data_IF_184020110550
#
_entry.id   IF_184020110550
#
_cell.length_a   1.000
_cell.length_b   1.000
_cell.length_c   1.000
_cell.angle_alpha   90.00
_cell.angle_beta   90.00
_cell.angle_gamma   90.00
#
_symmetry.space_group_name_H-M   'P 1'
#
loop_
_entity.id
_entity.type
_entity.pdbx_description
1 polymer ?
#
# COMPACT_ATOMS: atom_id res chain seq x y z
N UNK A 1 -1.92 21.08 -17.01
CA UNK A 1 -1.99 20.07 -15.53
C UNK A 1 -0.52 20.02 -15.25
N UNK A 2 -0.53 20.31 -13.63
CA UNK A 2 0.97 19.82 -13.18
C UNK A 2 1.08 18.77 -13.05
N UNK A 3 2.34 18.46 -13.30
CA UNK A 3 2.69 16.82 -13.56
C UNK A 3 3.39 16.48 -12.36
N UNK A 4 2.61 15.45 -11.47
CA UNK A 4 2.85 15.29 -10.16
C UNK A 4 3.65 13.68 -10.25
N UNK A 5 4.46 13.40 -9.03
CA UNK A 5 5.32 12.26 -9.38
C UNK A 5 4.92 11.40 -8.59
N UNK A 6 5.04 9.92 -8.23
CA UNK A 6 5.25 9.66 -7.01
C UNK A 6 6.70 8.93 -7.02
N UNK A 7 7.15 9.06 -5.47
CA UNK A 7 8.70 8.67 -4.85
C UNK A 7 8.23 7.43 -3.86
N UNK A 8 9.54 6.77 -4.21
CA UNK A 8 9.04 5.22 -3.31
C UNK A 8 10.57 5.29 -2.85
N UNK A 9 10.91 5.06 -1.75
CA UNK A 9 12.11 4.80 -1.11
C UNK A 9 11.75 3.45 0.01
N UNK A 10 12.89 2.79 0.26
CA UNK A 10 13.06 1.95 0.91
C UNK A 10 14.83 1.53 1.72
N UNK A 11 14.66 1.06 2.82
CA UNK A 11 16.13 0.68 3.17
C UNK A 11 16.18 0.41 4.93
N UNK A 12 17.47 -0.33 5.17
CA UNK A 12 17.26 -0.27 6.63
C UNK A 12 16.80 0.93 7.74
N UNK A 13 15.92 0.23 8.56
CA UNK A 13 15.42 1.85 9.43
C UNK A 13 16.35 2.53 10.46
N UNK A 14 16.46 3.37 9.98
CA UNK A 14 17.27 4.74 11.21
C UNK A 14 16.73 5.76 11.21
N UNK A 15 16.97 6.21 12.60
CA UNK A 15 17.02 8.23 12.71
C UNK A 15 17.20 8.79 11.34
N UNK A 16 16.53 10.00 11.21
CA UNK A 16 16.81 10.66 9.68
C UNK A 16 16.35 10.26 8.48
N UNK A 17 16.33 9.06 8.10
CA UNK A 17 15.50 8.96 6.63
C UNK A 17 14.85 9.91 6.08
N UNK A 18 13.97 10.42 6.99
CA UNK A 18 12.71 10.92 6.66
C UNK A 18 13.29 12.53 5.81
N UNK A 19 14.15 12.40 7.10
CA UNK A 19 14.66 14.17 6.82
C UNK A 19 15.61 14.06 5.65
N UNK A 20 16.76 13.08 5.34
CA UNK A 20 17.10 12.74 3.86
C UNK A 20 16.37 13.44 3.01
N UNK A 21 15.44 12.24 2.90
CA UNK A 21 14.72 12.04 1.89
C UNK A 21 13.55 13.57 1.63
N UNK A 22 13.19 14.29 2.90
CA UNK A 22 12.53 15.32 2.43
C UNK A 22 13.56 16.29 2.18
N UNK A 23 14.37 16.58 2.56
CA UNK A 23 16.17 17.21 2.62
C UNK A 23 15.71 17.13 0.42
N UNK A 24 15.66 16.30 0.02
CA UNK A 24 15.51 16.18 -1.79
C UNK A 24 14.63 16.48 -2.06
N UNK A 25 13.21 16.58 -1.34
CA UNK A 25 11.93 17.06 -2.05
C UNK A 25 12.29 18.52 -2.32
N UNK A 26 12.56 18.98 -0.92
CA UNK A 26 12.56 20.70 -0.74
C UNK A 26 13.44 21.27 -1.44
N UNK A 27 14.99 21.02 -1.69
CA UNK A 27 15.71 21.61 -2.33
C UNK A 27 15.85 21.75 -4.16
N UNK A 28 14.92 20.57 -4.26
CA UNK A 28 13.53 20.35 -6.11
C UNK A 28 12.90 20.96 -5.67
N UNK A 29 12.58 22.38 -5.11
CA UNK A 29 10.90 22.69 -5.30
C UNK A 29 10.14 22.27 -5.34
N UNK A 30 9.78 21.20 -4.24
CA UNK A 30 8.25 20.00 -5.23
C UNK A 30 7.58 20.18 -3.13
N UNK A 31 6.08 20.35 -3.29
CA UNK A 31 5.91 19.82 -2.01
C UNK A 31 4.99 18.80 -1.81
N UNK A 32 5.21 18.53 -0.76
CA UNK A 32 4.60 16.83 -0.89
C UNK A 32 3.19 16.85 -0.53
N UNK A 33 2.27 16.44 -1.09
CA UNK A 33 1.36 16.13 -1.51
C UNK A 33 0.28 15.10 -0.34
N UNK A 34 0.84 13.54 -0.45
CA UNK A 34 0.40 12.99 0.62
C UNK A 34 1.39 11.82 0.77
N UNK A 35 1.64 11.12 1.64
CA UNK A 35 2.68 10.11 2.12
C UNK A 35 2.13 8.94 2.79
N UNK A 36 2.49 7.60 2.66
CA UNK A 36 2.65 6.57 3.46
C UNK A 36 3.98 6.08 3.57
N UNK A 37 3.95 5.49 4.87
CA UNK A 37 5.25 4.85 5.10
C UNK A 37 4.97 3.30 6.14
N UNK A 38 6.23 2.99 6.24
CA UNK A 38 5.72 1.69 7.60
C UNK A 38 7.05 1.14 7.54
N UNK A 39 7.10 0.40 8.60
CA UNK A 39 8.57 0.02 9.46
C UNK A 39 8.53 -1.58 9.22
N UNK A 40 8.70 -2.63 8.91
CA UNK A 40 8.33 -4.21 8.87
C UNK A 40 9.74 -4.67 8.82
N UNK A 41 9.90 -5.62 10.37
CA UNK A 41 11.06 -6.31 10.96
C UNK A 41 12.74 -5.63 10.73
N UNK A 42 12.07 -4.58 10.90
CA UNK A 42 13.56 -3.57 10.62
C UNK A 42 13.97 -2.53 9.23
N UNK A 43 12.84 -3.17 7.96
CA UNK A 43 13.03 -2.08 7.17
C UNK A 43 12.30 -1.46 7.29
N UNK A 44 12.62 -0.14 6.62
CA UNK A 44 11.90 1.14 6.55
C UNK A 44 11.27 1.39 4.73
N UNK A 45 9.99 1.79 4.57
CA UNK A 45 9.62 1.61 3.04
C UNK A 45 8.53 3.31 3.98
N UNK A 46 8.82 3.42 1.94
CA UNK A 46 7.72 5.19 2.05
C UNK A 46 7.24 5.38 0.81
N UNK A 47 5.87 5.99 0.81
CA UNK A 47 6.34 6.42 -0.76
C UNK A 47 5.27 7.37 -0.41
N UNK A 48 5.70 8.72 -1.77
CA UNK A 48 5.13 10.16 -1.34
C UNK A 48 4.74 10.77 -2.74
N UNK A 49 3.58 11.26 -2.36
CA UNK A 49 3.16 12.06 -3.59
C UNK A 49 3.59 13.21 -3.48
N UNK A 50 4.31 13.80 -4.75
CA UNK A 50 5.16 15.05 -4.98
C UNK A 50 4.73 15.76 -6.05
N UNK A 51 4.42 17.71 -6.08
CA UNK A 51 3.88 18.17 -7.11
C UNK A 51 5.05 19.24 -6.67
N UNK A 52 5.32 19.90 -8.21
CA UNK A 52 6.43 20.75 -8.42
C UNK A 52 5.89 22.40 -7.56
N UNK A 53 6.44 22.81 -6.99
CA UNK A 53 5.98 24.55 -7.10
C UNK A 53 5.62 25.54 -7.77
N UNK A 54 6.55 25.44 -9.23
CA UNK A 54 6.36 26.05 -9.65
C UNK A 54 6.41 24.79 -11.45
N UNK A 55 5.50 25.77 -12.50
CA UNK A 55 5.23 25.02 -13.56
C UNK A 55 6.50 25.48 -15.02
N UNK A 56 7.16 26.24 -14.67
CA UNK A 56 7.84 26.56 -15.22
C UNK A 56 8.99 26.32 -16.35
N UNK A 57 9.29 24.81 -15.48
CA UNK A 57 10.58 23.82 -15.31
C UNK A 57 10.05 22.36 -15.15
N UNK A 58 9.72 21.61 -15.76
CA UNK A 58 8.80 20.45 -15.50
C UNK A 58 8.93 19.68 -16.49
N UNK A 59 10.02 19.78 -17.49
CA UNK A 59 10.54 18.99 -18.53
C UNK A 59 11.75 18.45 -18.01
N UNK A 60 12.53 18.82 -16.99
CA UNK A 60 14.17 18.89 -16.59
C UNK A 60 13.54 17.93 -14.99
N UNK A 61 12.57 18.26 -14.63
CA UNK A 61 12.23 17.86 -12.92
C UNK A 61 12.34 16.34 -12.51
N UNK A 62 11.76 15.66 -13.98
CA UNK A 62 11.79 14.38 -13.42
C UNK A 62 13.48 13.48 -13.43
N UNK A 63 14.34 14.32 -14.49
CA UNK A 63 15.92 13.79 -14.30
C UNK A 63 16.46 14.11 -13.05
N UNK A 64 16.24 15.53 -12.41
CA UNK A 64 16.93 15.74 -11.82
C UNK A 64 16.39 14.78 -10.33
N UNK A 65 15.61 14.81 -10.20
CA UNK A 65 14.73 13.89 -8.51
C UNK A 65 15.43 12.35 -8.97
N UNK A 66 15.22 11.76 -10.75
CA UNK A 66 15.65 10.71 -10.68
C UNK A 66 17.38 10.42 -10.19
N UNK A 67 18.48 11.81 -10.54
CA UNK A 67 19.31 11.54 -10.09
C UNK A 67 19.67 11.63 -8.51
N UNK A 68 18.93 12.31 -7.83
CA UNK A 68 18.71 12.88 -6.37
C UNK A 68 18.64 11.52 -5.98
N UNK A 69 17.79 10.08 -6.49
CA UNK A 69 17.43 9.36 -5.82
C UNK A 69 18.28 8.23 -6.00
N UNK A 70 19.27 8.57 -7.26
CA UNK A 70 20.51 7.93 -7.02
C UNK A 70 21.67 8.07 -5.72
N UNK A 71 21.79 9.32 -6.11
CA UNK A 71 22.20 9.74 -4.80
C UNK A 71 22.44 9.34 -3.73
N UNK A 72 20.86 9.83 -3.02
CA UNK A 72 20.36 8.91 -1.64
C UNK A 72 20.68 7.76 -1.45
N UNK A 73 21.02 6.55 -2.55
CA UNK A 73 21.40 4.93 -2.77
C UNK A 73 22.57 5.59 -2.35
N UNK A 74 23.14 6.20 -3.17
CA UNK A 74 25.17 6.19 -2.93
C UNK A 74 25.77 6.51 -1.37
N UNK A 75 25.21 7.62 -0.86
CA UNK A 75 25.92 8.34 -0.03
C UNK A 75 24.46 8.06 1.19
N UNK A 76 23.41 7.22 1.32
CA UNK A 76 22.86 7.40 2.57
C UNK A 76 22.43 6.02 2.95
N UNK A 77 22.53 5.15 1.35
CA UNK A 77 22.18 3.90 1.20
C UNK A 77 20.30 3.67 1.26
N UNK A 78 19.88 4.70 0.78
CA UNK A 78 18.33 4.73 0.62
C UNK A 78 18.08 4.31 -0.99
N UNK A 79 17.51 3.62 -1.10
CA UNK A 79 17.21 2.98 -2.48
C UNK A 79 16.36 3.82 -2.75
N UNK A 80 15.69 4.80 -3.84
CA UNK A 80 14.62 5.17 -4.25
C UNK A 80 14.23 5.42 -5.38
N UNK A 81 13.02 5.89 -6.35
CA UNK A 81 12.75 5.57 -7.63
C UNK A 81 11.92 6.87 -8.01
N UNK A 82 11.58 7.21 -8.54
CA UNK A 82 10.33 8.14 -8.74
C UNK A 82 10.02 8.17 -10.46
N UNK A 83 8.33 8.37 -10.41
CA UNK A 83 7.85 8.08 -11.71
C UNK A 83 6.82 9.25 -11.49
N UNK A 84 6.75 9.73 -12.84
CA UNK A 84 5.15 10.77 -13.10
C UNK A 84 3.63 10.31 -12.87
N UNK A 85 3.08 10.66 -12.42
CA UNK A 85 1.85 10.44 -11.95
C UNK A 85 0.92 10.23 -13.27
N UNK A 86 0.81 9.38 -14.17
CA UNK A 86 -0.46 9.42 -15.31
C UNK A 86 -1.87 9.47 -14.52
N UNK A 87 -2.39 10.32 -14.06
CA UNK A 87 -4.11 10.48 -13.91
C UNK A 87 -4.58 9.90 -15.10
N UNK A 88 -5.10 8.85 -15.28
CA UNK A 88 -6.37 8.06 -16.14
C UNK A 88 -6.97 9.54 -15.99
N UNK A 89 -7.47 9.63 -17.35
CA UNK A 89 -8.92 10.69 -17.33
C UNK A 89 -9.65 10.19 -16.63
N UNK A 90 -9.86 10.50 -15.42
CA UNK A 90 -11.13 10.07 -14.86
C UNK A 90 -12.36 9.74 -14.97
N UNK A 91 -12.07 8.09 -15.38
CA UNK A 91 -13.70 7.12 -15.17
C UNK A 91 -13.88 7.73 -13.74
N UNK A 92 -15.18 8.10 -13.95
CA UNK A 92 -15.86 8.32 -12.93
C UNK A 92 -15.75 7.01 -11.75
N UNK A 93 -15.39 7.22 -10.88
CA UNK A 93 -14.90 5.59 -10.16
C UNK A 93 -16.45 5.38 -9.54
N UNK A 94 -16.26 3.68 -10.26
CA UNK A 94 -17.49 3.06 -10.26
C UNK A 94 -18.16 3.41 -8.80
N UNK A 95 -19.12 3.71 -8.72
CA UNK A 95 -19.36 3.75 -7.53
C UNK A 95 -19.61 2.38 -6.55
N UNK A 96 -18.52 2.50 -5.40
CA UNK A 96 -17.79 1.42 -4.65
C UNK A 96 -18.49 1.91 -3.15
N UNK A 97 -18.99 0.54 -2.65
CA UNK A 97 -18.72 0.85 -0.82
C UNK A 97 -17.50 0.01 -0.55
N UNK A 98 -17.20 0.89 0.64
CA UNK A 98 -16.41 0.28 1.68
C UNK A 98 -16.85 -0.73 3.01
N UNK A 99 -15.85 -1.85 2.77
CA UNK A 99 -16.06 -2.65 3.85
C UNK A 99 -14.95 -3.16 4.40
N UNK A 100 -14.55 -3.61 5.58
CA UNK A 100 -13.73 -4.37 6.03
C UNK A 100 -13.48 -5.63 6.75
N UNK A 101 -12.48 -6.58 5.78
CA UNK A 101 -12.51 -7.68 6.30
C UNK A 101 -11.35 -8.14 7.34
N UNK A 102 -11.52 -8.68 7.94
CA UNK A 102 -11.29 -9.73 9.33
C UNK A 102 -10.64 -11.35 9.23
N UNK A 103 -9.77 -11.58 8.83
CA UNK A 103 -9.54 -13.38 8.76
C UNK A 103 -8.57 -13.55 10.23
N UNK A 104 -9.36 -14.50 11.04
CA UNK A 104 -8.01 -15.02 11.88
C UNK A 104 -8.24 -16.40 12.20
N UNK A 105 -7.24 -16.96 12.42
CA UNK A 105 -7.08 -18.46 12.15
C UNK A 105 -5.65 -19.01 12.69
N UNK A 106 -5.44 -19.75 12.49
CA UNK A 106 -3.71 -20.96 12.96
C UNK A 106 -3.16 -20.47 11.72
N UNK A 107 -1.93 -20.24 11.85
CA UNK A 107 -0.76 -19.29 10.81
C UNK A 107 -0.79 -20.76 9.74
N UNK A 108 -1.34 -20.66 9.19
CA UNK A 108 -0.96 -21.96 7.67
C UNK A 108 -0.66 -20.69 6.26
N UNK A 109 0.27 -21.50 5.47
CA UNK A 109 0.50 -20.87 4.37
C UNK A 109 -0.65 -20.51 3.21
N UNK A 110 -1.23 -20.15 2.21
CA UNK A 110 -2.57 -19.62 1.27
C UNK A 110 -3.31 -18.57 1.76
N UNK A 111 -3.63 -18.19 3.23
CA UNK A 111 -4.62 -17.50 3.56
C UNK A 111 -4.51 -16.27 3.00
N UNK A 112 -3.94 -15.35 2.92
CA UNK A 112 -3.72 -14.27 1.96
C UNK A 112 -4.12 -14.44 -0.08
N UNK A 113 -3.37 -15.57 -0.29
CA UNK A 113 -3.74 -16.07 -1.50
C UNK A 113 -4.79 -15.96 -1.91
N UNK A 114 -5.66 -17.29 -1.13
CA UNK A 114 -6.77 -17.75 -1.57
C UNK A 114 -8.24 -16.44 -1.33
N UNK A 115 -7.73 -15.41 -0.21
CA UNK A 115 -8.56 -14.55 -0.10
C UNK A 115 -8.55 -13.50 -1.05
N UNK A 116 -7.50 -12.72 -1.90
CA UNK A 116 -7.09 -11.81 -2.41
C UNK A 116 -7.09 -12.42 -3.72
N UNK A 117 -7.24 -13.45 -4.52
CA UNK A 117 -7.51 -14.17 -5.38
C UNK A 117 -9.16 -14.09 -5.71
N UNK A 118 -10.11 -14.63 -4.88
CA UNK A 118 -11.19 -14.82 -4.81
C UNK A 118 -11.63 -12.99 -4.73
N UNK A 119 -10.99 -11.85 -3.85
CA UNK A 119 -11.20 -10.94 -4.31
C UNK A 119 -11.21 -10.14 -5.76
N UNK A 120 -10.05 -10.57 -6.34
CA UNK A 120 -9.39 -10.15 -7.60
C UNK A 120 -10.56 -10.89 -8.42
N UNK A 121 -10.89 -12.36 -8.35
CA UNK A 121 -11.74 -12.61 -9.38
C UNK A 121 -13.30 -12.26 -9.15
N UNK A 122 -13.65 -11.28 -8.40
CA UNK A 122 -15.31 -10.49 -8.41
C UNK A 122 -14.75 -8.83 -8.55
N UNK A 123 -13.80 -8.60 -9.32
CA UNK A 123 -13.39 -6.93 -9.04
C UNK A 123 -13.43 -6.26 -8.19
N UNK A 124 -13.17 -7.02 -6.96
CA UNK A 124 -13.16 -5.91 -5.81
C UNK A 124 -11.65 -5.61 -5.31
N UNK A 125 -11.35 -4.52 -5.46
CA UNK A 125 -10.30 -3.82 -4.64
C UNK A 125 -9.55 -3.74 -3.29
N UNK A 126 -8.73 -3.77 -3.12
CA UNK A 126 -7.76 -3.96 -1.46
C UNK A 126 -7.01 -2.65 -1.64
N UNK A 127 -7.75 -1.85 -0.50
CA UNK A 127 -7.27 -0.47 -0.37
C UNK A 127 -5.97 -0.16 0.35
N UNK A 128 -6.18 -1.33 1.55
CA UNK A 128 -5.39 -1.33 2.89
C UNK A 128 -4.80 -2.86 3.09
N UNK A 129 -3.82 -3.73 3.48
CA UNK A 129 -4.15 -4.94 4.12
C UNK A 129 -2.80 -5.09 5.02
N UNK A 130 -2.98 -5.44 6.07
CA UNK A 130 -2.29 -5.54 7.45
C UNK A 130 -2.43 -6.77 7.91
N UNK A 131 -1.09 -7.71 7.86
CA UNK A 131 -1.31 -9.14 8.93
C UNK A 131 -0.14 -9.11 9.67
N UNK A 132 -0.29 -10.25 10.82
CA UNK A 132 0.13 -10.08 12.17
C UNK A 132 0.00 -11.64 12.68
N UNK A 133 0.89 -12.26 13.16
CA UNK A 133 1.65 -13.64 13.38
C UNK A 133 1.08 -13.14 15.10
N UNK A 134 0.21 -13.80 16.10
CA UNK A 134 0.09 -13.51 17.45
C UNK A 134 -0.02 -14.67 17.94
N UNK A 135 0.81 -15.07 18.81
CA UNK A 135 0.86 -16.32 20.03
C UNK A 135 -0.64 -16.13 20.96
N UNK A 136 -1.21 -17.20 20.49
CA UNK A 136 -2.73 -17.76 21.72
C UNK A 136 -2.02 -17.28 23.57
N UNK A 137 -2.63 -16.74 24.16
CA UNK A 137 -1.71 -16.51 25.72
C UNK A 137 -2.36 -17.93 26.29
N UNK A 138 -3.49 -18.55 25.65
CA UNK A 138 -4.27 -19.94 26.31
C UNK A 138 -3.33 -21.23 25.95
N UNK A 139 -3.23 -21.16 24.82
CA UNK A 139 -2.97 -22.66 23.39
C UNK A 139 -1.05 -22.32 23.23
N UNK A 140 -0.79 -20.82 23.03
CA UNK A 140 0.63 -20.71 22.96
C UNK A 140 0.82 -20.72 21.22
N UNK A 141 -0.59 -21.22 20.70
CA UNK A 141 -0.44 -21.54 18.99
C UNK A 141 0.06 -20.13 18.43
N UNK A 142 0.03 -20.05 17.29
CA UNK A 142 0.45 -19.52 16.29
C UNK A 142 -1.37 -19.18 15.88
N UNK A 143 -1.66 -17.48 16.11
CA UNK A 143 -2.84 -17.07 15.52
C UNK A 143 -2.49 -16.17 14.51
N UNK A 144 -2.51 -16.21 12.84
CA UNK A 144 -2.63 -15.49 12.13
C UNK A 144 -3.64 -14.52 12.29
N UNK A 145 -3.95 -13.20 11.99
CA UNK A 145 -4.59 -11.96 12.01
C UNK A 145 -4.60 -11.56 10.60
N UNK A 146 -5.38 -10.88 9.48
CA UNK A 146 -5.61 -10.64 8.49
C UNK A 146 -6.37 -9.64 8.77
N UNK A 147 -6.16 -8.05 8.49
CA UNK A 147 -7.32 -7.23 8.42
C UNK A 147 -6.97 -6.24 6.75
N UNK A 148 -7.86 -5.89 6.20
CA UNK A 148 -7.99 -5.46 4.91
C UNK A 148 -9.30 -4.49 4.88
N UNK A 149 -9.62 -3.74 4.04
CA UNK A 149 -10.07 -2.65 3.67
C UNK A 149 -10.46 -3.00 2.26
N UNK A 150 -11.42 -2.73 2.04
CA UNK A 150 -11.95 -3.20 0.69
C UNK A 150 -12.90 -2.04 -0.43
N UNK A 151 -12.61 -1.49 -1.35
CA UNK A 151 -13.65 -1.12 -2.49
C UNK A 151 -14.29 -2.73 -3.08
N UNK A 152 -15.89 -1.97 -3.06
CA UNK A 152 -16.37 -3.60 -3.90
C UNK A 152 -17.32 -2.53 -4.51
N UNK A 153 -17.52 -2.90 -5.68
CA UNK A 153 -18.05 -2.06 -7.10
C UNK A 153 -19.81 -2.30 -6.40
N UNK A 154 -20.77 -1.64 -6.69
CA UNK A 154 -22.24 -1.59 -6.39
C UNK A 154 -22.92 -3.10 -6.92
N UNK A 155 -22.33 -3.30 -8.24
CA UNK A 155 -22.85 -4.46 -9.02
C UNK A 155 -22.07 -5.61 -8.31
N UNK A 156 -21.50 -6.03 -7.50
CA UNK A 156 -21.36 -6.79 -6.63
C UNK A 156 -22.08 -6.80 -5.26
N UNK A 157 -23.34 -7.78 -5.24
CA UNK A 157 -23.89 -7.81 -3.96
C UNK A 157 -22.92 -8.63 -2.66
N UNK A 158 -23.66 -8.03 -1.71
CA UNK A 158 -23.25 -8.37 -0.90
C UNK A 158 -23.26 -9.96 -0.12
N UNK A 159 -24.27 -10.36 -0.75
CA UNK A 159 -24.46 -12.08 -0.61
C UNK A 159 -23.17 -12.97 -1.26
N UNK A 160 -23.13 -12.15 -2.65
CA UNK A 160 -21.96 -13.04 -2.78
C UNK A 160 -20.15 -13.28 -2.74
N UNK A 161 -20.33 -11.61 -1.96
CA UNK A 161 -19.21 -11.89 -1.24
C UNK A 161 -19.48 -12.62 0.13
N UNK A 162 -19.76 -12.28 1.07
CA UNK A 162 -20.27 -13.49 2.16
C UNK A 162 -20.16 -14.92 1.27
N UNK A 163 -20.99 -14.93 0.42
CA UNK A 163 -20.67 -16.75 0.54
C UNK A 163 -19.62 -17.28 -0.47
N UNK A 164 -18.90 -16.78 -0.94
CA UNK A 164 -17.46 -16.70 -1.47
C UNK A 164 -16.50 -17.16 -0.12
N UNK A 165 -16.60 -15.90 0.35
CA UNK A 165 -15.49 -15.97 1.78
C UNK A 165 -16.37 -16.86 2.89
N UNK A 166 -17.44 -17.40 3.46
CA UNK A 166 -17.83 -18.58 3.85
C UNK A 166 -16.96 -19.94 3.35
N UNK A 167 -16.99 -20.09 1.90
CA UNK A 167 -16.30 -21.33 1.12
C UNK A 167 -15.22 -20.86 1.67
N UNK A 168 -14.17 -20.22 1.78
CA UNK A 168 -13.20 -19.46 1.87
C UNK A 168 -12.62 -20.25 3.49
N UNK A 169 -13.39 -19.80 4.35
CA UNK A 169 -13.05 -19.95 5.68
C UNK A 169 -13.42 -21.56 6.05
N UNK A 170 -14.66 -22.43 5.37
CA UNK A 170 -14.45 -23.95 5.88
C UNK A 170 -13.46 -24.71 4.72
N UNK A 171 -12.96 -23.97 3.93
CA UNK A 171 -11.61 -24.70 3.48
C UNK A 171 -10.28 -24.41 4.43
N UNK A 172 -10.06 -23.16 4.98
CA UNK A 172 -9.02 -22.93 5.83
C UNK A 172 -8.86 -23.37 6.64
N UNK A 173 -10.45 -23.05 7.59
CA UNK A 173 -10.68 -23.89 9.02
C UNK A 173 -10.30 -22.23 9.70
N UNK A 174 -10.91 -21.02 9.07
CA UNK A 174 -10.42 -19.71 9.81
C UNK A 174 -11.55 -19.16 9.40
N UNK A 175 -11.57 -17.76 10.43
CA UNK A 175 -13.07 -17.12 10.97
C UNK A 175 -12.96 -16.38 10.20
N UNK A 176 -13.75 -15.59 9.17
CA UNK A 176 -13.66 -14.33 8.29
C UNK A 176 -15.13 -13.40 8.72
N UNK A 177 -15.19 -12.25 9.03
CA UNK A 177 -15.89 -11.39 9.09
C UNK A 177 -15.87 -9.97 8.50
N UNK A 178 -16.62 -9.53 7.89
CA UNK A 178 -17.02 -8.02 7.15
C UNK A 178 -17.99 -7.21 8.04
N UNK A 179 -17.39 -6.10 7.89
CA UNK A 179 -17.35 -5.17 8.92
C UNK A 179 -17.82 -3.98 7.53
#
# INVERSE_FOLDING_TARGET
>A
MVKEFVLTAFCKDRPGIVADISEVIYENKCNLKDSTMTNLAGEFAIILLLSPLSVDKETDLEEKLSTECRRLEREKGITAFIRPVSHPASKPKADCYVENLYVEGLDQAGIVYKVSRFLADNDINITSLNSQVKLSPESGAAIYCLSISLEIPQHVSRQTVEQGLNQIEDQLNVDITVT
#
